data_IF_233126073655
#
_entry.id   IF_233126073655
#
_cell.length_a   1.000
_cell.length_b   1.000
_cell.length_c   1.000
_cell.angle_alpha   90.00
_cell.angle_beta   90.00
_cell.angle_gamma   90.00
#
_symmetry.space_group_name_H-M   'P 1'
#
loop_
_entity.id
_entity.type
_entity.pdbx_description
1 polymer ?
#
# COMPACT_ATOMS: atom_id res chain seq x y z
N UNK A 1 40.96 36.10 -6.33
CA UNK A 1 39.45 34.68 -7.01
C UNK A 1 39.50 33.21 -6.33
N UNK A 2 38.32 33.40 -5.84
CA UNK A 2 37.99 32.31 -4.41
C UNK A 2 37.72 31.22 -5.46
N UNK A 3 38.61 30.00 -5.93
CA UNK A 3 37.46 29.12 -6.55
C UNK A 3 36.35 28.20 -5.71
N UNK A 4 35.16 29.06 -6.17
CA UNK A 4 33.87 27.86 -5.35
C UNK A 4 33.86 26.60 -5.90
N UNK A 5 34.85 26.05 -5.11
CA UNK A 5 34.47 24.22 -5.31
C UNK A 5 33.55 24.62 -4.12
N UNK A 6 32.26 23.47 -4.69
CA UNK A 6 31.36 22.66 -3.21
C UNK A 6 32.43 22.08 -2.77
N UNK A 7 32.15 22.13 -1.60
CA UNK A 7 33.29 20.99 -0.75
C UNK A 7 32.35 19.93 -1.11
N UNK A 8 33.44 18.64 -1.11
CA UNK A 8 33.00 17.21 -1.75
C UNK A 8 32.26 16.60 -0.44
N UNK A 9 32.49 17.08 0.62
CA UNK A 9 31.65 16.56 2.26
C UNK A 9 30.16 17.66 1.81
N UNK A 10 29.59 18.52 0.66
CA UNK A 10 28.56 19.26 0.98
C UNK A 10 27.66 18.23 -0.40
N UNK A 11 28.42 17.66 -1.32
CA UNK A 11 27.87 16.78 -2.47
C UNK A 11 27.71 15.58 -1.91
N UNK A 12 27.87 14.99 -1.39
CA UNK A 12 27.98 13.41 -0.52
C UNK A 12 26.51 14.02 0.13
N UNK A 13 26.75 14.91 1.23
CA UNK A 13 25.21 15.14 1.91
C UNK A 13 23.86 15.37 0.96
N UNK A 14 24.33 16.23 -0.24
CA UNK A 14 23.10 16.79 -0.76
C UNK A 14 22.92 15.69 -2.01
N UNK A 15 23.89 14.42 -2.20
CA UNK A 15 23.40 13.82 -3.54
C UNK A 15 22.36 12.80 -3.09
N UNK A 16 21.72 12.84 -4.07
CA UNK A 16 20.29 12.50 -4.26
C UNK A 16 19.93 10.63 -5.77
N UNK A 17 19.84 10.18 -5.39
CA UNK A 17 20.16 8.71 -6.10
C UNK A 17 19.20 8.32 -6.79
N UNK A 18 17.78 9.18 -6.75
CA UNK A 18 16.63 9.16 -7.86
C UNK A 18 15.59 8.73 -7.18
N UNK A 19 16.07 7.83 -5.94
CA UNK A 19 14.71 7.07 -4.79
C UNK A 19 13.31 7.95 -4.82
N UNK A 20 12.66 8.14 -5.42
CA UNK A 20 11.17 9.11 -4.94
C UNK A 20 11.00 9.01 -3.74
N UNK A 21 10.92 8.21 -2.92
CA UNK A 21 10.64 8.11 -1.72
C UNK A 21 11.73 8.73 -0.84
N UNK A 22 12.67 9.35 -1.17
CA UNK A 22 13.39 10.00 -0.37
C UNK A 22 14.03 11.25 -1.05
N UNK A 23 13.00 11.60 -2.00
CA UNK A 23 13.49 13.52 -2.88
C UNK A 23 12.53 13.92 -1.39
N UNK A 24 11.48 13.99 -0.70
CA UNK A 24 11.49 14.75 0.34
C UNK A 24 12.27 15.47 1.11
N UNK A 25 13.46 14.02 1.85
CA UNK A 25 14.37 14.60 2.55
C UNK A 25 15.25 15.15 1.72
N UNK A 26 15.53 14.58 0.31
CA UNK A 26 16.65 15.68 -0.05
C UNK A 26 15.68 17.15 -0.30
N UNK A 27 14.75 17.03 -0.92
CA UNK A 27 14.44 18.50 -0.88
C UNK A 27 14.40 19.65 0.29
N UNK A 28 14.27 18.80 1.48
CA UNK A 28 14.50 19.49 2.67
C UNK A 28 15.74 19.35 3.38
N UNK A 29 16.75 18.94 2.82
CA UNK A 29 18.17 19.42 2.82
C UNK A 29 18.81 20.24 1.85
N UNK A 30 18.19 19.95 0.98
CA UNK A 30 18.64 20.97 -0.48
C UNK A 30 18.62 22.47 -0.04
N UNK A 31 16.47 22.52 -0.05
CA UNK A 31 16.30 23.92 0.67
C UNK A 31 17.19 24.71 2.24
N UNK A 32 17.32 23.43 2.93
CA UNK A 32 18.52 24.17 4.09
C UNK A 32 19.83 24.84 4.43
N UNK A 33 20.58 23.75 3.01
CA UNK A 33 20.97 23.97 2.60
C UNK A 33 21.48 25.84 1.59
N UNK A 34 20.81 25.70 1.04
CA UNK A 34 20.80 27.32 0.19
C UNK A 34 20.30 28.28 1.36
N UNK A 35 19.03 28.14 2.12
CA UNK A 35 18.78 28.83 3.50
C UNK A 35 20.19 29.30 4.09
N UNK A 36 21.03 28.12 4.27
CA UNK A 36 22.03 28.85 5.57
C UNK A 36 23.24 29.56 4.01
N UNK A 37 23.68 29.01 2.93
CA UNK A 37 24.52 30.04 2.06
C UNK A 37 23.44 32.01 1.97
N UNK A 38 21.85 31.99 1.71
CA UNK A 38 21.48 32.83 1.74
C UNK A 38 21.98 34.16 3.26
N UNK A 39 21.97 33.14 4.57
CA UNK A 39 22.34 33.65 5.37
C UNK A 39 23.42 34.06 5.67
N UNK A 40 24.59 33.30 5.14
CA UNK A 40 26.26 33.73 4.79
C UNK A 40 26.64 34.52 4.02
N UNK A 41 25.79 34.95 2.54
CA UNK A 41 25.93 36.05 2.10
C UNK A 41 25.12 36.78 2.84
N UNK A 42 24.07 37.36 3.34
CA UNK A 42 24.13 38.38 4.13
C UNK A 42 25.38 38.94 5.50
N UNK A 43 25.63 38.01 5.99
CA UNK A 43 26.45 38.33 7.14
C UNK A 43 27.76 38.79 6.31
N UNK A 44 28.28 38.52 4.75
CA UNK A 44 29.28 38.85 4.37
C UNK A 44 29.25 40.20 3.81
N UNK A 45 28.20 40.18 3.64
CA UNK A 45 27.57 42.11 2.82
C UNK A 45 27.36 43.00 3.91
N UNK A 46 27.42 42.76 5.16
CA UNK A 46 26.67 43.23 6.11
C UNK A 46 28.35 43.85 7.08
N UNK A 47 29.23 42.52 6.77
CA UNK A 47 30.24 42.95 7.27
C UNK A 47 31.38 43.64 6.50
N UNK A 48 31.15 43.99 5.13
CA UNK A 48 31.66 44.83 4.25
C UNK A 48 30.85 46.36 4.22
N UNK A 49 29.47 46.33 5.46
CA UNK A 49 29.23 47.20 5.09
C UNK A 49 28.42 47.91 4.07
N UNK A 50 28.03 46.72 3.20
CA UNK A 50 27.34 47.27 2.39
C UNK A 50 25.45 46.87 2.25
N UNK A 51 24.82 47.28 1.63
CA UNK A 51 22.96 46.92 2.04
C UNK A 51 22.96 45.59 1.32
N UNK A 52 21.60 45.02 2.28
CA UNK A 52 21.78 43.31 1.95
C UNK A 52 21.38 43.15 0.91
N UNK A 53 21.81 42.06 0.33
CA UNK A 53 21.17 41.48 -0.87
C UNK A 53 19.54 40.88 -1.17
N UNK A 54 18.83 41.46 -1.74
CA UNK A 54 17.69 41.44 -2.34
C UNK A 54 16.84 39.61 -2.94
N UNK A 55 18.09 39.39 -3.54
CA UNK A 55 17.17 38.22 -4.15
C UNK A 55 18.11 36.64 -2.86
N UNK A 56 17.49 35.39 -2.34
CA UNK A 56 17.84 34.83 -1.66
C UNK A 56 18.20 33.40 -2.49
N UNK A 57 19.15 32.59 -2.16
CA UNK A 57 19.26 31.04 -2.95
C UNK A 57 18.06 30.32 -2.67
N UNK A 58 17.55 30.30 -1.71
CA UNK A 58 16.34 29.43 -1.69
C UNK A 58 14.67 29.77 -2.39
N UNK A 59 14.62 31.53 -2.74
CA UNK A 59 13.93 31.78 -3.81
C UNK A 59 14.15 31.55 -5.04
N UNK A 60 15.37 31.52 -6.06
CA UNK A 60 15.73 30.84 -6.80
C UNK A 60 14.67 29.83 -7.63
N UNK A 61 14.48 28.38 -6.48
CA UNK A 61 13.62 27.64 -6.60
C UNK A 61 12.07 27.76 -7.12
N UNK A 62 11.57 29.07 -6.82
CA UNK A 62 10.32 29.36 -6.65
C UNK A 62 10.03 30.03 -8.24
N UNK A 63 11.08 30.92 -8.35
CA UNK A 63 11.11 32.11 -9.40
C UNK A 63 12.26 32.90 -9.77
N UNK A 64 12.41 33.60 -10.85
CA UNK A 64 13.66 34.60 -11.00
C UNK A 64 13.44 35.28 -10.05
N UNK A 65 14.49 35.73 -9.66
CA UNK A 65 14.95 37.40 -8.98
C UNK A 65 14.46 38.33 -9.40
N UNK A 66 13.54 39.00 -9.00
CA UNK A 66 13.31 40.26 -9.58
C UNK A 66 13.76 41.43 -9.05
N UNK A 67 14.63 42.22 -9.72
CA UNK A 67 15.96 43.38 -9.53
C UNK A 67 15.00 44.55 -10.03
N UNK A 68 14.97 45.53 -9.10
CA UNK A 68 14.89 47.28 -9.51
C UNK A 68 15.61 47.58 -10.38
N UNK A 69 15.41 47.84 -11.22
CA UNK A 69 16.25 49.04 -11.84
C UNK A 69 16.46 50.26 -11.77
N UNK A 70 17.59 50.86 -11.67
CA UNK A 70 17.82 52.37 -11.07
C UNK A 70 17.13 53.33 -11.79
N UNK A 71 15.92 54.00 -11.70
CA UNK A 71 15.41 55.46 -12.46
C UNK A 71 16.32 56.12 -13.05
N UNK A 72 16.28 56.76 -14.14
CA UNK A 72 16.52 57.86 -15.04
C UNK A 72 17.31 59.15 -13.68
N UNK A 73 18.96 59.51 -13.22
CA UNK A 73 19.18 60.14 -12.37
C UNK A 73 19.78 59.30 -11.33
N UNK A 74 19.37 58.08 -11.17
CA UNK A 74 20.12 57.26 -9.88
C UNK A 74 21.76 57.44 -9.61
N UNK A 75 21.94 57.19 -7.99
CA UNK A 75 23.53 57.41 -7.92
C UNK A 75 24.27 56.94 -8.36
N UNK A 76 25.41 57.02 -8.55
CA UNK A 76 26.67 55.88 -8.70
C UNK A 76 26.60 55.49 -7.67
N UNK A 77 26.19 54.73 -6.80
CA UNK A 77 26.30 54.66 -6.11
C UNK A 77 25.11 53.56 -5.93
N UNK A 78 23.78 53.72 -6.32
CA UNK A 78 23.12 52.83 -6.67
C UNK A 78 23.03 52.19 -8.04
N UNK A 79 23.50 52.69 -9.07
CA UNK A 79 24.33 52.16 -10.04
C UNK A 79 24.98 50.64 -9.58
N UNK A 80 26.14 50.98 -8.79
CA UNK A 80 27.16 50.60 -8.46
C UNK A 80 26.07 49.03 -7.85
N UNK A 81 25.61 49.16 -7.07
CA UNK A 81 24.50 48.65 -5.91
C UNK A 81 23.82 47.52 -6.52
N UNK A 82 22.98 48.01 -7.80
CA UNK A 82 22.32 47.80 -9.20
C UNK A 82 22.93 46.53 -9.64
N UNK A 83 24.53 46.66 -10.21
CA UNK A 83 25.11 45.79 -11.07
C UNK A 83 25.71 44.82 -9.93
N UNK A 84 25.95 44.64 -8.67
CA UNK A 84 26.16 44.07 -7.59
C UNK A 84 24.96 42.60 -7.22
N UNK A 85 23.78 43.80 -7.31
CA UNK A 85 22.80 42.41 -7.17
C UNK A 85 22.41 41.71 -8.46
N UNK A 86 22.42 42.48 -9.33
CA UNK A 86 22.66 41.72 -10.79
C UNK A 86 23.87 40.67 -10.66
N UNK A 87 24.73 40.71 -10.51
CA UNK A 87 26.23 39.89 -10.32
C UNK A 87 25.80 38.34 -9.23
N UNK A 88 25.18 38.94 -8.26
CA UNK A 88 24.53 38.07 -6.95
C UNK A 88 23.27 37.00 -8.03
N UNK A 89 22.23 37.53 -8.57
CA UNK A 89 21.16 36.93 -8.87
C UNK A 89 22.15 35.93 -9.90
N UNK A 90 22.91 36.37 -11.16
CA UNK A 90 23.61 35.40 -11.69
C UNK A 90 24.52 34.45 -11.00
N UNK A 91 24.96 34.50 -10.10
CA UNK A 91 26.28 33.57 -9.52
C UNK A 91 25.05 32.26 -8.81
N UNK A 92 23.98 32.98 -8.11
CA UNK A 92 23.05 32.12 -7.06
C UNK A 92 22.49 30.99 -8.27
N UNK A 93 21.80 31.87 -9.60
CA UNK A 93 21.60 30.32 -10.95
C UNK A 93 22.16 29.75 -10.79
N UNK A 94 23.73 29.99 -10.96
CA UNK A 94 24.84 28.90 -11.73
C UNK A 94 25.54 28.38 -10.52
N UNK A 95 25.21 28.44 -8.89
CA UNK A 95 25.94 27.54 -8.27
C UNK A 95 24.57 26.13 -7.65
N UNK A 96 23.50 27.36 -7.80
CA UNK A 96 22.22 25.73 -7.83
C UNK A 96 22.21 24.79 -9.64
N UNK A 97 22.60 25.56 -10.31
CA UNK A 97 22.91 24.55 -11.44
C UNK A 97 23.80 23.62 -11.16
N UNK A 98 24.57 23.98 -10.89
CA UNK A 98 25.85 23.19 -10.54
C UNK A 98 25.50 22.49 -9.62
N UNK A 99 24.71 22.45 -8.51
CA UNK A 99 24.59 21.69 -7.49
C UNK A 99 23.75 20.84 -7.97
N UNK A 100 22.84 21.03 -8.71
CA UNK A 100 21.59 19.86 -9.58
C UNK A 100 23.02 18.98 -10.16
N UNK A 101 23.53 19.11 -10.57
CA UNK A 101 24.47 18.48 -12.20
C UNK A 101 25.39 17.86 -10.97
N UNK A 102 25.87 17.92 -9.58
CA UNK A 102 26.77 17.05 -8.69
C UNK A 102 25.86 15.91 -8.03
N UNK A 103 24.19 16.71 -7.72
CA UNK A 103 23.90 15.99 -6.59
C UNK A 103 22.57 15.08 -7.33
N UNK A 104 22.17 15.69 -8.56
CA UNK A 104 21.19 14.15 -9.23
C UNK A 104 21.61 13.27 -9.90
N UNK A 105 20.76 12.20 -9.92
CA UNK A 105 21.20 11.36 -11.09
C UNK A 105 21.92 11.60 -12.52
N UNK A 106 22.68 10.82 -13.07
CA UNK A 106 23.33 11.16 -14.30
C UNK A 106 21.90 11.09 -15.53
N UNK A 107 22.09 11.80 -16.54
CA UNK A 107 20.97 11.68 -17.14
C UNK A 107 19.97 12.33 -17.05
N UNK A 108 19.86 12.99 -15.76
CA UNK A 108 18.32 14.22 -14.91
C UNK A 108 18.25 15.33 -16.51
N UNK A 109 19.32 15.75 -16.67
CA UNK A 109 18.89 16.73 -17.62
C UNK A 109 19.78 16.50 -19.08
N UNK A 110 18.98 17.01 -19.90
CA UNK A 110 19.24 17.27 -21.31
C UNK A 110 19.91 18.73 -21.31
N UNK A 111 20.75 19.06 -22.10
CA UNK A 111 21.32 20.25 -22.52
C UNK A 111 20.38 21.26 -22.41
N UNK A 112 18.95 20.79 -22.90
CA UNK A 112 18.38 22.17 -23.10
C UNK A 112 17.52 22.26 -21.57
N UNK A 113 17.19 21.33 -21.40
CA UNK A 113 16.57 21.62 -19.37
C UNK A 113 17.64 22.44 -19.01
N UNK A 114 19.37 22.18 -18.66
CA UNK A 114 20.17 22.63 -18.05
C UNK A 114 20.26 24.46 -18.41
N UNK A 115 20.28 24.95 -19.65
CA UNK A 115 20.21 25.93 -19.87
C UNK A 115 18.66 27.23 -19.74
N UNK A 116 18.05 26.18 -18.76
CA UNK A 116 16.73 26.94 -18.21
C UNK A 116 16.46 27.44 -17.45
N UNK A 117 15.85 28.61 -16.36
CA UNK A 117 15.86 29.22 -15.41
C UNK A 117 16.05 28.32 -14.19
N UNK A 118 16.77 28.50 -13.09
CA UNK A 118 16.50 27.54 -11.83
C UNK A 118 14.90 26.87 -11.20
N UNK A 119 14.29 27.66 -11.14
CA UNK A 119 12.73 27.61 -11.20
C UNK A 119 12.35 26.43 -12.31
N UNK A 120 12.19 26.75 -13.58
CA UNK A 120 12.02 25.87 -14.06
C UNK A 120 12.57 24.41 -13.95
N UNK A 121 13.77 24.50 -14.21
CA UNK A 121 14.65 22.94 -13.78
C UNK A 121 14.23 22.42 -12.14
N UNK A 122 14.05 23.23 -11.62
CA UNK A 122 13.09 23.06 -10.19
C UNK A 122 11.81 21.97 -10.38
N UNK A 123 10.65 22.81 -10.74
CA UNK A 123 9.50 22.06 -10.72
C UNK A 123 9.60 20.97 -12.11
N UNK A 124 10.61 20.37 -12.93
CA UNK A 124 10.66 19.84 -13.71
C UNK A 124 10.98 18.59 -12.72
N UNK A 125 12.46 18.72 -11.55
CA UNK A 125 12.55 17.53 -10.73
C UNK A 125 11.68 17.62 -10.20
N UNK A 126 10.69 18.55 -9.40
CA UNK A 126 9.70 18.19 -8.40
C UNK A 126 8.45 17.36 -9.38
N UNK A 127 8.36 17.68 -10.83
CA UNK A 127 7.05 16.82 -11.81
C UNK A 127 7.81 15.40 -11.72
N UNK A 128 9.07 15.24 -11.85
CA UNK A 128 10.05 13.79 -12.16
C UNK A 128 9.52 12.97 -10.80
N UNK A 129 10.03 13.37 -9.62
CA UNK A 129 10.05 12.48 -8.23
C UNK A 129 9.44 13.04 -7.22
N UNK A 130 8.76 14.27 -7.80
CA UNK A 130 7.52 15.15 -6.77
C UNK A 130 6.21 13.79 -6.48
N UNK A 131 6.39 13.38 -4.94
CA UNK A 131 4.86 12.50 -4.63
C UNK A 131 3.98 13.30 -4.68
N UNK A 132 4.33 14.89 -4.92
CA UNK A 132 2.66 15.80 -5.11
C UNK A 132 2.45 15.63 -6.15
N UNK A 133 2.52 14.96 -7.45
CA UNK A 133 2.30 15.21 -8.52
C UNK A 133 1.26 14.01 -8.79
N UNK A 134 -0.01 14.05 -10.11
CA UNK A 134 -1.14 13.22 -10.01
C UNK A 134 -0.04 12.13 -10.33
N UNK A 135 0.88 11.64 -11.12
CA UNK A 135 1.58 10.65 -11.39
C UNK A 135 2.44 9.71 -9.82
N UNK A 136 2.92 10.70 -8.91
CA UNK A 136 3.15 10.31 -7.76
C UNK A 136 2.01 9.83 -6.64
N UNK A 137 0.99 10.79 -6.78
CA UNK A 137 -0.33 10.31 -5.93
C UNK A 137 -0.96 9.15 -6.38
N UNK A 138 -1.13 8.52 -7.93
CA UNK A 138 -1.35 7.59 -8.09
C UNK A 138 -0.73 6.53 -7.67
N UNK A 139 0.56 6.64 -7.91
CA UNK A 139 1.59 5.39 -7.49
C UNK A 139 1.72 5.49 -5.98
N UNK A 140 1.28 6.26 -4.97
CA UNK A 140 0.95 6.35 -3.81
C UNK A 140 -0.10 5.54 -3.03
N UNK A 141 -0.90 5.56 -3.98
CA UNK A 141 -2.45 5.11 -3.75
C UNK A 141 -2.33 3.58 -4.97
N UNK A 142 -1.51 3.36 -5.61
CA UNK A 142 -1.24 1.99 -5.69
C UNK A 142 0.09 1.28 -4.91
N UNK A 143 0.43 2.12 -4.03
CA UNK A 143 0.89 1.76 -2.56
C UNK A 143 0.01 1.22 -1.79
N UNK A 144 -0.58 1.98 -1.46
CA UNK A 144 -2.20 1.34 -0.68
C UNK A 144 -3.10 -0.16 -0.83
N UNK A 145 -2.20 0.19 -2.12
CA UNK A 145 -3.07 -1.54 -3.22
C UNK A 145 -2.39 -2.42 -2.34
N UNK A 146 -0.99 -2.15 -2.50
CA UNK A 146 -0.11 -3.08 -2.39
C UNK A 146 0.17 -3.58 -1.21
N UNK A 147 0.12 -2.55 -0.10
CA UNK A 147 0.91 -2.85 1.30
C UNK A 147 -0.33 -3.67 2.13
N UNK A 148 -1.70 -3.94 1.15
CA UNK A 148 -2.71 -5.05 1.63
C UNK A 148 -2.38 -6.20 0.88
N UNK A 149 -1.24 -6.36 0.11
CA UNK A 149 -1.00 -7.55 -0.17
C UNK A 149 -0.26 -8.83 0.34
N UNK A 150 0.77 -8.67 1.19
CA UNK A 150 1.70 -9.41 1.89
C UNK A 150 2.20 -8.18 3.19
N UNK A 151 1.38 -9.19 4.34
CA UNK A 151 1.35 -8.59 5.78
C UNK A 151 1.68 -9.83 6.68
N UNK A 152 2.55 -9.21 7.75
CA UNK A 152 2.87 -10.46 9.01
C UNK A 152 2.03 -10.20 10.06
N UNK A 153 1.14 -9.00 10.47
CA UNK A 153 0.22 -9.59 11.17
C UNK A 153 -1.15 -8.44 10.82
N UNK A 154 -2.53 -8.36 11.36
CA UNK A 154 -3.60 -7.55 11.49
C UNK A 154 -3.05 -6.07 12.06
N UNK A 155 -1.57 -6.34 12.88
CA UNK A 155 -1.20 -4.72 13.57
C UNK A 155 -0.56 -4.26 13.00
N UNK A 156 0.39 -5.51 11.80
CA UNK A 156 1.17 -4.83 11.43
C UNK A 156 0.68 -3.92 10.13
N UNK A 157 -0.75 -4.90 9.07
CA UNK A 157 -1.20 -4.11 8.15
C UNK A 157 -2.02 -2.50 8.47
N UNK A 158 -2.64 -2.46 9.66
CA UNK A 158 -3.16 -1.41 10.21
C UNK A 158 -2.15 -0.11 9.90
N UNK A 159 -0.80 -0.62 10.77
CA UNK A 159 0.12 0.64 10.84
C UNK A 159 0.79 0.25 9.19
N UNK A 160 0.54 -0.43 8.74
CA UNK A 160 1.64 0.29 6.82
C UNK A 160 0.26 1.01 6.39
N UNK A 161 -1.44 0.49 6.38
CA UNK A 161 -2.00 1.52 5.74
C UNK A 161 -2.58 2.56 6.13
N UNK A 162 -2.47 2.97 7.32
CA UNK A 162 -2.03 4.09 8.15
C UNK A 162 -0.95 5.24 7.61
N UNK A 163 0.59 4.26 7.69
CA UNK A 163 1.12 5.48 7.10
C UNK A 163 1.10 5.44 5.84
N UNK A 164 0.56 4.43 5.03
CA UNK A 164 0.47 5.43 3.80
C UNK A 164 -0.76 5.89 3.39
N UNK A 165 -1.90 6.35 4.14
CA UNK A 165 -3.13 6.92 3.66
C UNK A 165 -2.72 8.15 4.29
N UNK A 166 -1.53 8.64 5.70
CA UNK A 166 -1.66 9.75 6.13
C UNK A 166 0.13 10.02 4.95
N UNK A 167 0.63 9.70 4.17
CA UNK A 167 1.57 10.07 3.10
C UNK A 167 0.00 10.81 2.11
N UNK A 168 -0.38 9.67 1.37
CA UNK A 168 -1.37 10.18 0.25
C UNK A 168 -2.08 11.71 0.88
N UNK A 169 -2.63 11.23 2.08
CA UNK A 169 -3.61 12.90 2.20
C UNK A 169 -2.58 13.91 2.82
N UNK A 170 -1.29 13.67 2.93
CA UNK A 170 -0.93 14.74 3.09
C UNK A 170 0.13 15.69 1.48
N UNK A 171 0.47 14.40 0.54
CA UNK A 171 0.85 15.38 -0.40
C UNK A 171 -0.58 16.04 -1.11
N UNK A 172 -1.72 15.05 -0.98
CA UNK A 172 -3.04 15.75 -1.67
C UNK A 172 -3.60 16.75 -0.87
N UNK A 173 -3.33 17.31 0.25
CA UNK A 173 -3.56 18.66 1.23
C UNK A 173 -2.43 19.87 0.65
N UNK A 174 -1.64 19.42 0.31
CA UNK A 174 -0.77 20.20 -0.24
C UNK A 174 -1.28 20.57 -1.49
N UNK A 175 -1.44 19.70 -2.77
CA UNK A 175 -1.70 19.75 -3.90
C UNK A 175 -3.50 20.64 -4.00
N UNK A 176 -4.25 19.58 -3.53
CA UNK A 176 -5.72 19.74 -4.02
C UNK A 176 -6.61 20.19 -2.56
N UNK A 177 -5.87 20.48 -1.79
CA UNK A 177 -6.49 21.13 -0.24
C UNK A 177 -7.59 19.90 0.17
N UNK A 178 -7.79 18.90 0.26
CA UNK A 178 -8.39 17.84 0.10
C UNK A 178 -7.46 16.66 0.65
N UNK A 179 -7.73 15.67 1.69
CA UNK A 179 -7.71 14.22 2.00
C UNK A 179 -8.25 13.26 0.92
N UNK A 180 -8.02 12.30 0.12
CA UNK A 180 -8.07 11.56 -0.96
C UNK A 180 -8.65 10.00 -0.23
N UNK A 181 -8.06 9.83 1.02
CA UNK A 181 -8.55 8.46 1.33
C UNK A 181 -8.79 8.59 2.80
N UNK A 182 -10.24 8.71 2.99
CA UNK A 182 -10.87 8.92 4.02
C UNK A 182 -10.92 7.20 5.18
N UNK A 183 -10.18 7.31 6.34
CA UNK A 183 -10.79 6.48 7.12
C UNK A 183 -11.08 5.57 6.62
N UNK A 184 -12.72 5.14 6.38
CA UNK A 184 -13.98 4.52 6.09
C UNK A 184 -13.11 3.73 4.60
N UNK A 185 -12.58 4.12 3.44
CA UNK A 185 -12.35 3.12 2.35
C UNK A 185 -10.61 2.84 3.07
N UNK A 186 -10.08 3.06 3.99
CA UNK A 186 -9.32 1.80 4.39
C UNK A 186 -9.57 0.90 5.23
N UNK A 187 -10.36 0.86 6.18
CA UNK A 187 -11.40 -0.05 6.84
C UNK A 187 -11.61 -0.87 5.99
N UNK A 188 -12.92 -0.58 4.92
CA UNK A 188 -13.06 -1.10 4.27
C UNK A 188 -11.83 -2.38 3.18
N UNK A 189 -10.85 -1.39 2.99
CA UNK A 189 -9.42 -2.11 2.50
C UNK A 189 -9.12 -3.56 2.89
N UNK A 190 -9.50 -2.80 4.23
CA UNK A 190 -8.21 -4.23 5.44
C UNK A 190 -9.77 -5.24 5.22
N UNK A 191 -10.75 -4.72 5.33
CA UNK A 191 -11.85 -5.93 5.23
C UNK A 191 -12.12 -7.22 4.40
N UNK A 192 -11.97 -6.28 3.16
CA UNK A 192 -11.77 -6.88 1.20
C UNK A 192 -10.77 -8.06 1.33
N UNK A 193 -9.83 -7.91 1.99
CA UNK A 193 -8.24 -8.74 1.93
C UNK A 193 -8.78 -10.14 3.19
N UNK A 194 -9.41 -9.96 3.58
CA UNK A 194 -9.83 -11.03 4.53
C UNK A 194 -11.02 -11.94 4.21
N UNK A 195 -10.95 -13.52 4.78
CA UNK A 195 -11.94 -14.04 4.61
C UNK A 195 -13.14 -13.55 5.61
N UNK A 196 -14.31 -13.04 4.55
CA UNK A 196 -15.39 -12.25 4.95
C UNK A 196 -16.23 -13.41 5.85
N UNK A 197 -16.33 -14.46 5.83
CA UNK A 197 -17.13 -15.43 6.82
C UNK A 197 -16.38 -15.65 8.19
N UNK A 198 -15.20 -15.10 8.71
CA UNK A 198 -14.53 -15.31 9.64
C UNK A 198 -14.52 -14.04 10.38
N UNK A 199 -15.29 -12.70 9.51
CA UNK A 199 -15.37 -11.42 10.55
C UNK A 199 -16.56 -10.76 10.66
N UNK A 200 -17.06 -11.17 9.01
CA UNK A 200 -19.03 -10.36 9.04
C UNK A 200 -19.98 -10.31 9.89
N UNK A 201 -19.63 -11.05 11.55
CA UNK A 201 -20.54 -11.25 11.99
C UNK A 201 -20.39 -10.24 13.50
N UNK A 202 -19.04 -9.92 13.08
CA UNK A 202 -18.38 -8.92 13.99
C UNK A 202 -18.47 -7.64 13.95
N UNK A 203 -18.58 -7.60 12.80
CA UNK A 203 -17.74 -5.86 12.07
C UNK A 203 -19.67 -5.11 12.26
N UNK A 204 -19.83 -4.23 12.42
CA UNK A 204 -20.83 -3.68 12.44
C UNK A 204 -20.92 -2.10 11.70
N UNK A 205 -21.59 -1.93 10.42
CA UNK A 205 -21.52 -1.08 9.88
C UNK A 205 -22.21 0.33 9.82
N UNK A 206 -21.93 0.86 11.16
CA UNK A 206 -22.87 2.03 12.13
C UNK A 206 -21.77 2.88 12.33
N UNK A 207 -21.97 4.43 12.19
CA UNK A 207 -21.26 5.72 12.13
C UNK A 207 -19.84 5.59 13.58
N UNK A 208 -20.73 5.03 15.04
CA UNK A 208 -20.17 4.45 16.07
C UNK A 208 -19.72 3.57 16.23
N UNK A 209 -19.88 2.41 15.52
CA UNK A 209 -18.95 1.04 15.19
C UNK A 209 -17.85 0.59 14.41
N UNK A 210 -18.12 1.41 13.06
CA UNK A 210 -17.37 1.39 12.42
C UNK A 210 -15.93 2.66 12.44
N UNK A 211 -15.20 2.31 13.34
CA UNK A 211 -14.16 3.38 14.05
C UNK A 211 -12.72 2.59 13.43
N UNK A 212 -12.08 3.31 13.59
CA UNK A 212 -10.58 2.30 13.28
C UNK A 212 -9.97 1.59 14.25
N UNK A 213 -10.56 2.38 15.32
CA UNK A 213 -10.16 1.49 17.02
C UNK A 213 -10.52 0.57 17.37
N UNK A 214 -12.21 0.31 16.83
CA UNK A 214 -12.98 -0.83 17.23
C UNK A 214 -12.99 -1.47 16.19
N UNK A 215 -12.52 -1.41 14.61
CA UNK A 215 -12.30 -2.73 13.70
C UNK A 215 -10.90 -3.26 13.68
N UNK A 216 -10.05 -2.20 14.20
CA UNK A 216 -8.60 -2.80 14.81
C UNK A 216 -8.78 -4.21 15.71
N UNK A 217 -8.86 -3.35 16.85
CA UNK A 217 -9.10 -4.08 17.87
C UNK A 217 -10.05 -5.49 17.78
N UNK A 218 -11.33 -5.76 17.46
CA UNK A 218 -12.18 -6.77 16.91
C UNK A 218 -10.86 -7.58 15.71
N UNK A 219 -10.41 -7.49 14.43
CA UNK A 219 -9.76 -8.11 13.70
C UNK A 219 -8.69 -8.78 14.58
N UNK A 220 -7.87 -8.14 15.33
CA UNK A 220 -6.86 -8.20 16.07
C UNK A 220 -7.09 -9.54 16.64
N UNK A 221 -8.47 -9.54 17.43
CA UNK A 221 -8.97 -10.52 18.56
C UNK A 221 -9.58 -12.26 17.30
N UNK A 222 -9.66 -11.68 16.38
CA UNK A 222 -10.05 -12.75 15.64
C UNK A 222 -8.86 -13.23 14.83
N UNK A 223 -7.85 -12.54 14.49
CA UNK A 223 -6.80 -12.88 13.61
C UNK A 223 -5.57 -12.95 14.84
N UNK A 224 -5.45 -12.09 15.67
CA UNK A 224 -4.58 -11.79 16.14
C UNK A 224 -2.60 -11.73 15.47
N UNK A 225 -1.56 -12.62 15.62
CA UNK A 225 -0.71 -12.47 15.04
C UNK A 225 -0.67 -12.89 14.12
N UNK A 226 -1.82 -13.80 13.33
CA UNK A 226 -1.31 -14.55 11.91
C UNK A 226 -1.21 -13.32 10.95
N UNK A 227 -0.17 -14.11 9.71
CA UNK A 227 -0.13 -13.57 8.39
C UNK A 227 -1.21 -14.29 7.85
N UNK A 228 -1.09 -13.14 6.84
CA UNK A 228 -2.05 -13.53 5.23
C UNK A 228 -2.25 -14.62 4.97
N UNK A 229 -0.98 -15.13 4.94
CA UNK A 229 -1.30 -16.65 4.53
C UNK A 229 -1.77 -18.13 5.13
N UNK A 230 -0.94 -17.49 6.81
CA UNK A 230 -2.35 -18.17 7.88
C UNK A 230 -3.42 -18.35 8.22
N UNK A 231 -4.18 -16.97 7.81
CA UNK A 231 -5.66 -16.24 7.51
C UNK A 231 -6.14 -17.40 6.28
N UNK A 232 -5.80 -17.21 5.17
CA UNK A 232 -5.93 -18.01 4.38
C UNK A 232 -6.08 -19.62 4.72
N UNK A 233 -5.00 -19.92 5.29
CA UNK A 233 -5.21 -21.51 5.97
C UNK A 233 -6.01 -21.85 6.98
N UNK A 234 -6.33 -20.82 7.34
CA UNK A 234 -7.74 -21.35 8.12
C UNK A 234 -9.10 -21.47 7.71
N UNK A 235 -9.22 -20.63 6.11
CA UNK A 235 -10.45 -21.20 5.21
C UNK A 235 -10.34 -23.01 4.82
N UNK A 236 -8.92 -23.41 5.09
CA UNK A 236 -8.72 -24.62 4.36
C UNK A 236 -8.75 -25.92 5.09
N UNK A 237 -8.85 -25.20 6.80
CA UNK A 237 -8.37 -26.43 7.62
C UNK A 237 -10.03 -27.17 7.68
N UNK A 238 -10.99 -27.21 7.00
CA UNK A 238 -12.40 -27.58 7.44
C UNK A 238 -12.52 -28.92 6.49
N UNK A 239 -11.11 -30.28 7.22
CA UNK A 239 -10.60 -31.41 7.02
C UNK A 239 -9.89 -31.49 7.89
N UNK A 240 -10.26 -31.65 9.42
CA UNK A 240 -9.71 -32.18 10.36
C UNK A 240 -10.41 -33.53 11.41
N UNK A 241 -10.47 -34.69 11.08
CA UNK A 241 -10.94 -35.53 11.65
C UNK A 241 -11.12 -35.21 13.25
N UNK A 242 -12.65 -35.19 13.74
CA UNK A 242 -12.84 -35.06 14.57
C UNK A 242 -11.94 -36.25 15.75
N UNK A 243 -10.87 -36.25 16.70
CA UNK A 243 -10.44 -36.44 17.63
C UNK A 243 -11.15 -36.05 18.85
N UNK A 244 -12.51 -36.29 19.51
CA UNK A 244 -13.00 -35.42 20.33
C UNK A 244 -12.46 -36.19 22.15
N UNK A 245 -11.82 -35.29 22.50
CA UNK A 245 -11.89 -35.74 24.02
C UNK A 245 -12.36 -35.80 24.50
N UNK A 246 -12.79 -36.88 25.63
CA UNK A 246 -14.32 -36.73 26.66
C UNK A 246 -14.02 -35.82 27.69
N UNK A 247 -14.39 -35.52 28.42
CA UNK A 247 -14.76 -34.14 29.66
C UNK A 247 -14.49 -32.86 28.82
N UNK A 248 -15.89 -32.42 28.52
CA UNK A 248 -16.52 -31.14 28.63
C UNK A 248 -17.45 -30.97 28.08
N UNK A 249 -18.58 -31.72 28.73
CA UNK A 249 -20.14 -31.52 28.91
C UNK A 249 -20.28 -30.22 30.41
N UNK A 250 -19.90 -29.07 30.22
CA UNK A 250 -20.97 -28.17 30.84
C UNK A 250 -20.18 -27.28 30.63
N UNK A 251 -21.20 -26.27 30.09
CA UNK A 251 -21.62 -24.94 29.85
C UNK A 251 -22.06 -24.07 28.94
N UNK A 252 -23.19 -23.50 28.70
CA UNK A 252 -24.25 -22.71 28.17
C UNK A 252 -24.92 -23.66 27.07
N UNK A 253 -26.00 -23.67 27.24
CA UNK A 253 -27.41 -23.42 26.35
C UNK A 253 -27.61 -21.91 25.81
N UNK A 254 -27.54 -22.16 24.33
CA UNK A 254 -28.72 -22.19 23.54
C UNK A 254 -28.23 -22.46 22.01
N UNK A 255 -28.00 -23.66 21.08
CA UNK A 255 -27.54 -23.52 19.97
C UNK A 255 -27.79 -25.40 19.72
N UNK A 256 -29.27 -25.87 19.87
CA UNK A 256 -29.52 -27.02 19.62
C UNK A 256 -28.99 -27.59 18.23
N UNK A 257 -28.58 -28.27 17.38
CA UNK A 257 -28.59 -28.91 16.10
C UNK A 257 -29.20 -30.20 16.62
N UNK A 258 -30.37 -30.06 16.01
CA UNK A 258 -31.85 -30.35 15.85
C UNK A 258 -31.29 -31.74 14.72
N UNK A 259 -31.99 -33.13 14.60
CA UNK A 259 -31.19 -33.90 13.77
C UNK A 259 -32.29 -33.33 12.70
N UNK A 260 -32.31 -33.65 11.55
CA UNK A 260 -32.58 -33.26 10.07
C UNK A 260 -34.11 -33.67 9.69
N UNK A 261 -34.51 -34.92 10.39
CA UNK A 261 -35.68 -35.11 10.44
C UNK A 261 -36.29 -34.73 11.57
N UNK A 262 -36.17 -33.81 11.93
CA UNK A 262 -37.32 -33.23 13.24
C UNK A 262 -36.74 -31.58 13.88
N UNK A 263 -36.44 -31.24 12.06
CA UNK A 263 -36.18 -29.39 11.42
C UNK A 263 -37.88 -29.09 11.41
N UNK A 264 -38.69 -28.86 11.84
CA UNK A 264 -39.86 -27.89 11.70
C UNK A 264 -39.87 -27.14 10.37
N UNK A 265 -38.77 -26.18 10.16
CA UNK A 265 -38.24 -25.11 8.81
C UNK A 265 -38.03 -26.58 8.16
N UNK A 266 -38.05 -27.51 7.83
CA UNK A 266 -37.74 -28.31 6.79
C UNK A 266 -38.95 -29.28 6.43
N UNK A 267 -39.85 -29.27 7.35
CA UNK A 267 -41.14 -29.71 7.56
C UNK A 267 -42.31 -29.05 6.43
N UNK A 268 -42.00 -28.06 6.85
CA UNK A 268 -42.59 -26.58 6.22
C UNK A 268 -42.13 -26.49 4.79
N UNK A 269 -40.57 -26.27 4.69
CA UNK A 269 -40.44 -26.23 3.30
C UNK A 269 -40.46 -27.34 2.42
N UNK A 270 -40.75 -28.70 2.59
CA UNK A 270 -41.08 -29.67 1.77
C UNK A 270 -42.68 -29.58 1.84
N UNK A 271 -43.84 -28.91 2.32
CA UNK A 271 -44.83 -28.80 2.42
C UNK A 271 -45.27 -27.89 1.31
N UNK A 272 -44.43 -26.95 1.43
CA UNK A 272 -44.41 -25.58 0.46
C UNK A 272 -43.78 -25.77 -1.07
N UNK A 273 -43.03 -27.20 -1.15
CA UNK A 273 -42.34 -27.26 -2.60
C UNK A 273 -40.74 -26.51 -2.32
N UNK A 274 -40.50 -25.86 -1.66
CA UNK A 274 -39.50 -24.66 -1.58
C UNK A 274 -38.08 -25.24 -1.33
N UNK A 275 -37.48 -25.60 -2.59
CA UNK A 275 -35.91 -25.99 -2.75
C UNK A 275 -35.32 -24.65 -2.34
N UNK A 276 -34.42 -24.66 -1.13
CA UNK A 276 -33.30 -24.03 -0.96
C UNK A 276 -32.52 -24.24 -1.60
N UNK A 277 -31.26 -23.62 -2.60
CA UNK A 277 -29.89 -23.94 -3.14
C UNK A 277 -29.18 -24.46 -2.29
N UNK A 278 -29.11 -23.86 -1.25
CA UNK A 278 -27.55 -23.20 -0.14
C UNK A 278 -27.64 -24.70 0.74
N UNK A 279 -28.18 -26.27 0.75
CA UNK A 279 -27.92 -26.96 1.52
C UNK A 279 -27.16 -28.31 0.59
N UNK A 280 -25.86 -28.72 0.81
CA UNK A 280 -25.16 -29.48 0.97
C UNK A 280 -25.38 -31.00 1.44
N UNK A 281 -25.67 -31.69 0.65
CA UNK A 281 -26.10 -33.48 0.73
C UNK A 281 -24.47 -33.51 0.85
N UNK A 282 -24.27 -35.02 2.27
CA UNK A 282 -22.93 -35.58 2.16
C UNK A 282 -22.52 -36.37 0.84
N UNK A 283 -21.31 -36.64 -0.03
CA UNK A 283 -21.28 -37.71 -0.24
C UNK A 283 -21.52 -39.41 -0.09
N UNK A 284 -22.08 -39.64 -0.91
CA UNK A 284 -22.60 -40.90 -0.94
C UNK A 284 -21.47 -42.29 -0.58
N UNK A 285 -21.24 -42.41 0.43
CA UNK A 285 -20.64 -43.64 0.43
C UNK A 285 -20.58 -44.35 1.71
N UNK A 286 -22.05 -44.74 2.21
CA UNK A 286 -22.82 -45.60 3.19
C UNK A 286 -24.53 -45.47 2.68
N UNK A 287 -24.73 -46.10 1.78
CA UNK A 287 -26.28 -46.71 1.45
C UNK A 287 -26.36 -48.13 1.57
N UNK A 288 -26.19 -49.18 1.95
CA UNK A 288 -26.69 -50.55 2.39
C UNK A 288 -26.34 -51.00 3.80
N UNK A 289 -27.35 -50.54 4.60
CA UNK A 289 -27.77 -51.09 5.87
C UNK A 289 -29.33 -51.11 5.73
N UNK A 290 -30.12 -51.67 4.80
CA UNK A 290 -31.77 -51.83 5.12
C UNK A 290 -32.30 -53.19 5.62
N UNK A 291 -31.68 -53.40 6.51
CA UNK A 291 -32.41 -54.19 7.72
C UNK A 291 -33.68 -53.71 7.88
N UNK A 292 -34.99 -54.55 7.26
CA UNK A 292 -36.62 -54.52 7.88
C UNK A 292 -36.90 -55.86 7.10
N UNK A 293 -36.85 -56.92 6.98
CA UNK A 293 -37.65 -57.92 7.15
C UNK A 293 -37.76 -59.16 7.61
N UNK A 294 -39.10 -59.69 8.78
CA UNK A 294 -38.90 -60.44 9.15
C UNK A 294 -38.86 -61.83 8.13
N UNK A 295 -38.53 -63.14 9.03
CA UNK A 295 -37.93 -64.25 9.05
C UNK A 295 -38.81 -65.55 7.97
N UNK A 296 -38.04 -65.79 7.19
CA UNK A 296 -38.53 -67.35 6.40
C UNK A 296 -37.46 -68.46 6.64
N UNK A 297 -37.90 -69.24 6.97
CA UNK A 297 -37.00 -70.73 7.68
C UNK A 297 -36.21 -71.00 6.63
N UNK A 298 -35.26 -71.76 7.05
CA UNK A 298 -34.48 -72.36 6.41
C UNK A 298 -34.72 -73.38 5.89
N UNK A 299 -34.50 -73.93 4.34
CA UNK A 299 -33.89 -74.68 4.09
C UNK A 299 -32.56 -75.28 3.29
N UNK A 300 -31.91 -76.43 4.06
CA UNK A 300 -30.63 -77.28 3.53
C UNK A 300 -30.71 -77.77 2.14
N UNK A 301 -29.56 -77.38 1.08
CA UNK A 301 -29.57 -78.27 0.31
C UNK A 301 -28.02 -78.12 -0.39
N UNK A 302 -27.34 -79.21 -0.42
CA UNK A 302 -26.09 -79.18 -1.21
C UNK A 302 -26.27 -79.47 -2.86
N UNK A 303 -24.67 -78.32 -2.78
CA UNK A 303 -24.65 -78.70 -4.29
C UNK A 303 -22.83 -77.89 -5.06
N UNK A 304 -22.12 -78.94 -4.79
CA UNK A 304 -20.75 -78.48 -5.29
C UNK A 304 -20.99 -78.03 -6.96
N UNK A 305 -20.19 -77.17 -7.45
CA UNK A 305 -19.33 -77.30 -8.64
C UNK A 305 -18.06 -76.44 -8.85
N UNK A 306 -17.12 -76.73 -9.35
CA UNK A 306 -15.76 -76.26 -9.90
C UNK A 306 -15.58 -75.87 -11.36
N UNK A 307 -14.94 -74.46 -11.42
CA UNK A 307 -14.02 -74.32 -12.93
C UNK A 307 -14.31 -73.32 -13.18
N UNK A 308 -12.39 -72.78 -12.76
CA UNK A 308 -10.96 -72.75 -13.50
C UNK A 308 -11.17 -71.25 -14.47
N UNK A 309 -10.46 -70.44 -14.79
CA UNK A 309 -9.98 -69.39 -15.50
C UNK A 309 -9.21 -70.08 -16.90
N UNK A 310 -9.25 -68.79 -17.36
CA UNK A 310 -8.98 -68.33 -18.90
C UNK A 310 -9.36 -67.41 -19.22
N UNK A 311 -8.95 -65.79 -19.30
CA UNK A 311 -7.69 -65.84 -20.04
C UNK A 311 -7.94 -64.98 -21.51
N UNK A 312 -8.04 -63.80 -22.01
CA UNK A 312 -7.97 -63.23 -22.98
C UNK A 312 -6.99 -61.57 -22.49
N UNK A 313 -6.24 -61.52 -23.30
CA UNK A 313 -5.32 -60.11 -23.34
C UNK A 313 -6.07 -59.37 -24.64
N UNK A 314 -6.04 -57.65 -24.51
CA UNK A 314 -5.67 -57.26 -25.56
C UNK A 314 -4.60 -56.62 -26.10
N UNK A 315 -4.02 -56.28 -27.57
CA UNK A 315 -3.26 -56.21 -27.44
C UNK A 315 -3.00 -54.82 -28.07
N UNK A 316 -2.49 -54.16 -27.84
CA UNK A 316 -2.44 -52.30 -28.49
C UNK A 316 -1.78 -52.43 -30.09
N UNK A 317 -2.04 -51.56 -30.43
CA UNK A 317 -1.71 -51.28 -31.92
C UNK A 317 -2.00 -49.71 -32.29
N UNK A 318 -0.55 -49.47 -32.33
CA UNK A 318 -0.21 -48.01 -32.75
C UNK A 318 -0.02 -47.65 -34.03
N UNK A 319 -0.85 -46.77 -35.04
CA UNK A 319 -0.18 -46.50 -36.41
C UNK A 319 -0.13 -44.93 -36.41
N UNK A 320 1.38 -44.85 -36.55
CA UNK A 320 1.68 -43.36 -37.55
C UNK A 320 2.23 -43.78 -38.77
N UNK A 321 1.37 -43.29 -39.94
CA UNK A 321 1.86 -43.06 -40.66
C UNK A 321 0.59 -41.92 -41.51
#
# INVERSE_FOLDING_TARGET
>A
MSKNKLSDSVVDKLSFNGNKGMFATYKEKLKAHLKAMSDALVVTELQAKRRRPVARYEDALVQEPVLEEPGPGASVEDQEYYALQVAFANNQQSHIKNLFNLTLPSGFADDKLTQKPVHKIWRAIEKLYGLNTASGVVELVGKFEIVASDFKSISHLFRQLKAARDQVNQNSAEALKIDLISQQIMLIKVLSILPGHLWGSAIVFTPEEFTLEKNESKLCAIFGNKSKAQIKGLTNTVSVHHVVPRDSRLLSQEWWAHLKNKCEKRKRDIELKVFRRNIWSYPSALKKARSDREPTPKMTGKGKFKAQAKGKERTVVSTND
#
